data_IF_405156256768
#
_entry.id   IF_405156256768
#
_cell.length_a   1.000
_cell.length_b   1.000
_cell.length_c   1.000
_cell.angle_alpha   90.00
_cell.angle_beta   90.00
_cell.angle_gamma   90.00
#
_symmetry.space_group_name_H-M   'P 1'
#
loop_
_entity.id
_entity.type
_entity.pdbx_description
1 polymer ?
#
# COMPACT_ATOMS: atom_id res chain seq x y z
N UNK A 1 -45.47 -27.84 9.05
CA UNK A 1 -44.37 -27.14 8.47
C UNK A 1 -43.53 -26.36 9.85
N UNK A 2 -42.25 -26.72 9.88
CA UNK A 2 -42.03 -25.27 11.14
C UNK A 2 -41.14 -24.54 9.75
N UNK A 3 -41.55 -23.26 10.33
CA UNK A 3 -40.81 -22.13 9.68
C UNK A 3 -39.59 -21.81 10.17
N UNK A 4 -38.36 -21.48 9.50
CA UNK A 4 -36.93 -21.39 9.49
C UNK A 4 -36.69 -20.22 9.13
N UNK A 5 -36.97 -19.47 10.80
CA UNK A 5 -36.37 -17.84 11.13
C UNK A 5 -35.20 -17.58 10.87
N UNK A 6 -34.54 -16.38 10.66
CA UNK A 6 -32.87 -16.89 10.08
C UNK A 6 -32.06 -17.02 11.03
N UNK A 7 -31.45 -18.37 10.50
CA UNK A 7 -29.84 -18.63 11.11
C UNK A 7 -28.68 -17.50 11.22
N UNK A 8 -28.20 -17.30 12.44
CA UNK A 8 -26.91 -16.83 12.29
C UNK A 8 -25.56 -16.81 11.12
N UNK A 9 -26.10 -18.06 10.83
CA UNK A 9 -25.13 -17.76 9.05
C UNK A 9 -25.77 -17.01 8.34
N UNK A 10 -26.73 -17.10 8.03
CA UNK A 10 -27.67 -16.09 7.05
C UNK A 10 -27.78 -14.16 7.34
N UNK A 11 -27.29 -13.99 8.70
CA UNK A 11 -26.58 -12.99 8.85
C UNK A 11 -25.28 -12.91 8.41
N UNK A 12 -24.76 -13.79 9.15
CA UNK A 12 -22.98 -13.51 9.01
C UNK A 12 -22.57 -13.46 7.31
N UNK A 13 -23.56 -14.13 6.32
CA UNK A 13 -23.48 -13.90 4.80
C UNK A 13 -24.06 -12.33 4.72
N UNK A 14 -24.99 -12.43 5.11
CA UNK A 14 -25.24 -10.85 4.63
C UNK A 14 -24.15 -9.25 4.84
N UNK A 15 -24.65 -9.46 6.20
CA UNK A 15 -22.98 -8.55 6.60
C UNK A 15 -21.82 -8.88 5.95
N UNK A 16 -21.45 -10.18 5.50
CA UNK A 16 -19.74 -9.85 4.59
C UNK A 16 -19.66 -9.65 3.07
N UNK A 17 -21.34 -9.86 2.71
CA UNK A 17 -21.57 -9.19 1.22
C UNK A 17 -21.39 -7.82 1.57
N UNK A 18 -22.23 -7.19 2.53
CA UNK A 18 -22.15 -5.97 2.28
C UNK A 18 -20.56 -5.01 2.71
N UNK A 19 -19.64 -5.71 3.62
CA UNK A 19 -18.52 -5.64 3.60
C UNK A 19 -17.61 -5.65 2.55
N UNK A 20 -17.54 -6.57 2.08
CA UNK A 20 -17.05 -7.06 0.48
C UNK A 20 -17.56 -6.20 -0.42
N UNK A 21 -18.51 -5.06 -0.76
CA UNK A 21 -18.74 -4.39 -1.19
C UNK A 21 -18.27 -2.82 -1.31
N UNK A 22 -18.21 -2.58 0.08
CA UNK A 22 -17.70 -1.28 0.51
C UNK A 22 -16.12 -1.13 0.58
N UNK A 23 -15.44 -1.96 0.18
CA UNK A 23 -13.61 -2.05 0.46
C UNK A 23 -13.09 -1.62 -1.14
N UNK A 24 -12.88 -0.15 -0.79
CA UNK A 24 -11.89 0.16 -1.99
C UNK A 24 -10.61 0.05 -2.21
N UNK A 25 -10.01 0.88 -1.01
CA UNK A 25 -8.32 1.29 -1.06
C UNK A 25 -7.54 -0.42 -0.51
N UNK A 26 -8.29 -1.45 0.29
CA UNK A 26 -8.41 -2.65 0.56
C UNK A 26 -8.03 -3.40 -0.50
N UNK A 27 -8.70 -3.45 -2.21
CA UNK A 27 -8.97 -4.10 -2.64
C UNK A 27 -8.14 -3.64 -3.68
N UNK A 28 -6.93 -2.50 -3.68
CA UNK A 28 -6.10 -1.95 -4.28
C UNK A 28 -4.60 -2.58 -4.13
N UNK A 29 -4.78 -2.88 -2.73
CA UNK A 29 -3.63 -3.76 -2.37
C UNK A 29 -2.84 -5.13 -2.60
N UNK A 30 -1.69 -5.36 -2.49
CA UNK A 30 -1.52 -7.04 -2.64
C UNK A 30 -1.73 -7.79 -1.11
N UNK A 31 -2.23 -8.71 -1.11
CA UNK A 31 -2.26 -9.66 -0.45
C UNK A 31 -1.87 -10.97 0.00
N UNK A 32 -0.89 -11.03 -0.51
CA UNK A 32 0.05 -12.40 -0.90
C UNK A 32 0.70 -13.13 -0.09
N UNK A 33 0.31 -12.38 1.23
CA UNK A 33 0.17 -13.14 2.38
C UNK A 33 -0.77 -13.87 3.66
N UNK A 34 -2.02 -13.20 2.57
CA UNK A 34 -2.85 -13.64 3.93
C UNK A 34 -2.84 -15.01 3.74
N UNK A 35 -2.76 -15.83 3.04
CA UNK A 35 -2.64 -17.24 3.40
C UNK A 35 -1.82 -18.15 4.32
N UNK A 36 -0.81 -17.33 4.70
CA UNK A 36 0.27 -17.57 5.61
C UNK A 36 -0.79 -17.58 6.91
N UNK A 37 -1.30 -17.26 7.65
CA UNK A 37 -1.46 -16.31 8.48
C UNK A 37 -3.05 -17.63 8.90
N UNK A 38 -2.40 -18.69 8.89
CA UNK A 38 -3.46 -20.15 9.00
C UNK A 38 -3.43 -20.41 10.48
N UNK A 39 -4.36 -21.44 10.85
CA UNK A 39 -4.52 -21.75 12.13
C UNK A 39 -3.21 -22.47 12.30
N UNK A 40 -2.97 -22.53 13.79
CA UNK A 40 -1.47 -23.19 13.86
C UNK A 40 0.09 -22.59 13.87
N UNK A 41 0.00 -21.03 13.01
CA UNK A 41 1.32 -20.84 12.27
C UNK A 41 1.45 -19.28 12.92
N UNK A 42 0.57 -19.01 14.18
CA UNK A 42 1.19 -18.02 15.43
C UNK A 42 0.69 -16.69 14.48
N UNK A 43 0.95 -15.47 14.81
CA UNK A 43 0.80 -14.35 14.36
C UNK A 43 1.36 -13.56 13.70
N UNK A 44 2.98 -14.03 13.05
CA UNK A 44 3.93 -13.41 12.81
C UNK A 44 4.23 -14.10 11.55
N UNK A 45 4.48 -13.88 10.48
CA UNK A 45 5.22 -13.97 9.16
C UNK A 45 5.88 -13.27 8.74
N UNK A 46 7.16 -13.91 8.07
CA UNK A 46 8.41 -13.50 7.87
C UNK A 46 8.34 -13.29 5.93
N UNK A 47 8.27 -12.24 5.60
CA UNK A 47 9.06 -12.18 4.35
C UNK A 47 9.89 -11.85 4.23
N UNK A 48 10.46 -12.79 3.27
CA UNK A 48 11.79 -13.05 2.65
C UNK A 48 12.18 -11.99 1.86
N UNK A 49 13.36 -11.08 1.21
CA UNK A 49 13.83 -10.38 0.81
C UNK A 49 14.84 -11.29 0.05
N UNK A 50 15.24 -11.37 -1.34
CA UNK A 50 16.16 -12.07 -1.78
C UNK A 50 17.14 -10.79 -2.00
N UNK A 51 18.56 -11.64 -1.85
CA UNK A 51 20.18 -10.56 -1.33
C UNK A 51 20.32 -10.45 -2.77
N UNK A 52 20.89 -9.23 -3.24
CA UNK A 52 21.29 -8.32 -4.77
C UNK A 52 23.02 -8.67 -4.71
N UNK A 53 23.24 -9.09 -5.52
CA UNK A 53 24.94 -8.97 -5.57
C UNK A 53 24.91 -8.25 -6.63
N UNK A 54 26.01 -7.31 -6.78
CA UNK A 54 26.86 -6.34 -8.31
C UNK A 54 28.30 -7.36 -8.48
N UNK A 55 28.28 -7.72 -10.11
CA UNK A 55 29.12 -8.00 -10.65
C UNK A 55 30.30 -7.46 -10.50
N UNK A 56 31.52 -7.69 -10.05
CA UNK A 56 32.74 -6.96 -10.10
C UNK A 56 33.19 -7.30 -11.59
N UNK A 57 33.88 -6.31 -11.93
CA UNK A 57 34.52 -6.50 -13.34
C UNK A 57 36.21 -6.25 -13.05
N UNK A 58 36.75 -6.97 -13.55
CA UNK A 58 38.36 -6.82 -13.66
C UNK A 58 39.14 -6.64 -14.99
N UNK A 59 39.71 -6.15 -14.96
CA UNK A 59 40.65 -5.78 -16.78
C UNK A 59 41.58 -7.45 -17.20
N UNK A 60 41.52 -7.57 -18.22
CA UNK A 60 41.59 -8.93 -18.64
C UNK A 60 43.74 -9.33 -18.36
N UNK A 61 43.95 -8.32 -18.21
CA UNK A 61 45.45 -8.71 -18.42
C UNK A 61 46.04 -8.22 -16.54
N UNK A 62 45.01 -8.34 -15.66
CA UNK A 62 45.47 -7.72 -14.30
C UNK A 62 45.50 -9.10 -13.64
N UNK A 63 47.14 -9.45 -13.38
CA UNK A 63 47.35 -10.99 -12.77
C UNK A 63 48.11 -10.48 -11.51
N UNK A 64 48.37 -9.17 -10.58
CA UNK A 64 48.57 -8.52 -9.89
C UNK A 64 47.44 -8.50 -8.27
N UNK A 65 46.03 -8.55 -8.81
CA UNK A 65 44.82 -8.53 -8.20
C UNK A 65 44.28 -9.52 -7.69
N UNK A 66 43.85 -9.53 -6.46
CA UNK A 66 43.33 -10.94 -6.50
C UNK A 66 41.59 -10.88 -6.64
N UNK A 67 40.74 -11.93 -7.18
CA UNK A 67 39.57 -11.64 -7.21
C UNK A 67 38.73 -11.20 -5.63
N UNK A 68 37.90 -10.43 -5.74
CA UNK A 68 37.26 -9.77 -4.33
C UNK A 68 35.98 -11.27 -4.46
N UNK A 69 35.78 -11.48 -2.80
CA UNK A 69 34.54 -12.24 -2.75
C UNK A 69 33.63 -11.66 -2.53
N UNK A 70 32.23 -12.06 -2.58
CA UNK A 70 31.34 -10.74 -2.25
C UNK A 70 30.84 -12.07 -1.48
N UNK A 71 29.32 -11.75 -0.08
CA UNK A 71 28.69 -12.24 0.54
C UNK A 71 27.62 -11.80 0.09
N UNK A 72 26.70 -13.15 0.45
CA UNK A 72 24.82 -12.81 0.03
C UNK A 72 24.32 -12.90 1.53
N UNK A 73 23.94 -11.77 1.73
CA UNK A 73 22.98 -11.67 2.82
C UNK A 73 21.16 -11.26 2.42
N UNK A 74 20.78 -12.61 3.03
CA UNK A 74 19.07 -12.61 2.99
C UNK A 74 18.72 -11.66 4.01
N UNK A 75 17.29 -10.48 3.48
CA UNK A 75 16.60 -10.11 5.11
C UNK A 75 15.70 -10.61 5.16
N UNK A 76 14.94 -10.37 6.19
CA UNK A 76 13.53 -10.70 6.36
C UNK A 76 13.01 -10.22 7.39
N UNK A 77 12.00 -9.27 6.68
CA UNK A 77 10.77 -8.75 7.44
C UNK A 77 9.52 -9.15 7.87
N UNK A 78 9.39 -9.18 9.65
CA UNK A 78 8.49 -9.74 10.04
C UNK A 78 7.34 -8.89 10.28
N UNK A 79 6.21 -9.30 9.19
CA UNK A 79 4.68 -8.48 9.42
C UNK A 79 3.69 -9.42 10.70
N UNK A 80 3.49 -8.50 11.59
CA UNK A 80 2.45 -9.04 12.71
C UNK A 80 1.01 -8.36 12.51
N UNK A 81 0.11 -9.84 12.86
CA UNK A 81 -0.94 -9.03 13.45
C UNK A 81 -1.16 -8.61 15.06
N UNK A 82 -1.79 -8.19 14.64
CA UNK A 82 -1.53 -6.91 16.02
C UNK A 82 -3.42 -6.90 16.62
N UNK A 83 -4.04 -6.48 15.80
CA UNK A 83 -5.50 -6.11 15.99
C UNK A 83 -6.62 -6.66 15.56
N UNK A 84 -7.72 -6.99 16.38
CA UNK A 84 -9.06 -7.90 15.87
C UNK A 84 -10.21 -6.87 15.97
N UNK A 85 -10.37 -6.19 14.78
CA UNK A 85 -11.70 -4.90 14.56
C UNK A 85 -13.24 -5.92 14.83
N UNK A 86 -13.57 -5.33 15.61
CA UNK A 86 -14.94 -5.74 15.86
C UNK A 86 -16.11 -4.86 16.28
N UNK A 87 -17.65 -5.06 16.42
CA UNK A 87 -18.25 -3.75 16.83
C UNK A 87 -19.72 -4.47 17.04
N UNK A 88 -19.64 -4.15 18.27
CA UNK A 88 -20.76 -5.14 19.50
C UNK A 88 -22.00 -3.98 19.53
N UNK A 89 -23.05 -4.26 19.11
CA UNK A 89 -24.32 -3.48 19.98
C UNK A 89 -24.90 -4.21 20.48
N UNK A 90 -25.25 -3.85 21.93
CA UNK A 90 -26.29 -5.04 22.73
C UNK A 90 -28.21 -4.58 22.22
N UNK A 91 -28.73 -5.01 22.27
CA UNK A 91 -30.02 -4.89 21.87
C UNK A 91 -31.00 -5.86 23.09
N UNK A 92 -32.17 -4.83 23.16
CA UNK A 92 -33.15 -5.27 23.93
C UNK A 92 -34.16 -6.24 23.64
N UNK A 93 -34.45 -7.09 23.95
CA UNK A 93 -35.78 -8.05 23.30
C UNK A 93 -36.50 -7.21 23.14
N UNK A 94 -36.94 -6.61 23.79
CA UNK A 94 -38.19 -5.34 23.35
C UNK A 94 -38.06 -4.54 22.35
N UNK A 95 -36.39 -4.24 21.87
CA UNK A 95 -36.14 -3.18 20.89
C UNK A 95 -36.35 -4.26 19.58
N UNK A 96 -35.84 -5.69 19.72
CA UNK A 96 -35.91 -6.67 18.62
C UNK A 96 -37.25 -6.71 18.22
N UNK A 97 -37.71 -6.60 18.89
CA UNK A 97 -38.97 -7.46 18.44
C UNK A 97 -40.41 -6.09 18.15
N UNK A 98 -40.03 -5.33 19.17
CA UNK A 98 -40.77 -3.71 18.97
C UNK A 98 -41.00 -2.93 18.43
N UNK A 99 -39.81 -2.52 18.38
CA UNK A 99 -38.88 -0.84 17.81
C UNK A 99 -38.38 -1.10 17.07
N UNK A 100 -37.55 -2.35 16.29
CA UNK A 100 -36.95 -2.23 14.62
C UNK A 100 -37.70 -3.08 13.69
N UNK A 101 -37.78 -1.93 12.81
CA UNK A 101 -38.79 -2.33 11.34
C UNK A 101 -37.49 -3.34 10.43
N UNK A 102 -36.35 -2.63 10.19
CA UNK A 102 -35.72 -3.85 9.59
C UNK A 102 -34.55 -3.22 9.88
N UNK A 103 -33.74 -4.59 10.48
CA UNK A 103 -32.40 -5.17 11.76
C UNK A 103 -31.85 -5.21 10.54
N UNK A 104 -31.68 -5.19 9.42
CA UNK A 104 -30.48 -5.68 8.30
C UNK A 104 -30.22 -4.12 7.72
N UNK A 105 -31.14 -2.93 7.43
CA UNK A 105 -30.10 -1.93 7.27
C UNK A 105 -30.54 -0.68 8.42
N UNK A 106 -30.59 -1.39 9.90
CA UNK A 106 -30.62 -0.17 10.74
C UNK A 106 -29.47 -0.52 12.00
N UNK A 107 -29.21 -1.90 11.75
CA UNK A 107 -28.35 -2.41 12.98
C UNK A 107 -27.17 -3.21 11.95
N UNK A 108 -27.64 -3.70 10.70
CA UNK A 108 -26.00 -4.93 10.31
C UNK A 108 -25.39 -3.58 9.66
N UNK A 109 -26.33 -2.87 8.65
CA UNK A 109 -25.46 -1.96 7.87
C UNK A 109 -24.39 -1.03 8.23
N UNK A 110 -24.89 -0.13 9.30
CA UNK A 110 -23.50 0.75 9.97
C UNK A 110 -22.98 -0.34 10.86
N UNK A 111 -22.93 -1.38 10.96
CA UNK A 111 -21.77 -2.21 11.92
C UNK A 111 -20.65 -2.11 10.67
N UNK A 112 -21.72 -3.34 9.82
CA UNK A 112 -20.79 -3.24 8.55
C UNK A 112 -19.69 -2.24 7.99
N UNK A 113 -20.20 -1.14 7.91
CA UNK A 113 -20.18 0.23 7.30
C UNK A 113 -18.42 0.45 8.63
N UNK A 114 -18.94 0.17 9.79
CA UNK A 114 -18.31 0.66 10.46
C UNK A 114 -16.48 -0.04 10.74
N UNK A 115 -16.56 -1.82 10.70
CA UNK A 115 -15.99 -2.17 10.16
C UNK A 115 -14.90 -1.64 8.97
N UNK A 116 -15.45 -1.45 7.76
CA UNK A 116 -14.91 -1.24 6.49
C UNK A 116 -14.29 0.06 7.02
N UNK A 117 -14.62 1.08 7.61
CA UNK A 117 -13.97 2.42 7.79
C UNK A 117 -12.77 2.09 8.82
N UNK A 118 -12.82 1.60 9.85
CA UNK A 118 -11.40 1.19 10.58
C UNK A 118 -10.58 0.73 9.74
N UNK A 119 -10.58 -0.21 8.87
CA UNK A 119 -9.87 -1.26 7.37
C UNK A 119 -8.89 -0.19 6.83
N UNK A 120 -10.34 0.65 5.62
CA UNK A 120 -9.41 1.84 5.28
C UNK A 120 -8.65 2.62 5.57
N UNK A 121 -8.99 2.96 6.94
CA UNK A 121 -8.33 3.92 7.57
C UNK A 121 -6.89 3.73 7.98
N UNK A 122 -7.20 2.49 8.25
CA UNK A 122 -5.65 1.60 8.91
C UNK A 122 -4.89 1.64 7.29
N UNK A 123 -5.20 1.47 6.44
CA UNK A 123 -4.65 1.03 4.84
C UNK A 123 -3.66 2.75 4.81
N UNK A 124 -4.46 3.64 4.94
CA UNK A 124 -4.53 4.77 4.28
C UNK A 124 -3.21 5.59 5.64
N UNK A 125 -3.30 5.01 6.25
CA UNK A 125 -2.49 5.66 7.71
C UNK A 125 -0.95 4.84 7.24
N UNK A 126 -0.81 3.76 7.61
CA UNK A 126 0.09 3.10 6.44
C UNK A 126 1.04 3.59 5.25
N UNK A 127 -0.37 4.17 4.08
CA UNK A 127 0.72 4.42 2.88
C UNK A 127 0.91 5.69 3.63
N UNK A 128 0.15 6.51 4.47
CA UNK A 128 0.77 7.90 4.22
C UNK A 128 2.69 8.04 5.31
N UNK A 129 2.56 6.84 6.45
CA UNK A 129 3.38 6.80 6.44
C UNK A 129 5.04 6.51 5.73
N UNK A 130 4.80 5.69 4.89
CA UNK A 130 5.92 5.39 3.84
C UNK A 130 6.41 7.04 3.14
N UNK A 131 7.12 6.86 3.85
CA UNK A 131 7.58 8.35 2.82
C UNK A 131 8.10 8.11 1.14
N UNK A 132 7.92 8.94 0.70
CA UNK A 132 7.88 9.34 -1.03
C UNK A 132 9.15 9.55 -0.63
N UNK A 133 10.00 9.39 -1.42
CA UNK A 133 11.47 9.92 -1.69
C UNK A 133 11.08 10.31 -2.91
N UNK A 134 10.66 12.12 -2.78
CA UNK A 134 10.58 13.38 -3.73
C UNK A 134 11.96 13.36 -4.77
N UNK A 135 13.18 12.59 -3.84
CA UNK A 135 14.46 12.77 -4.76
C UNK A 135 14.81 12.11 -6.05
N UNK A 136 13.71 11.25 -6.54
CA UNK A 136 13.74 10.46 -7.48
C UNK A 136 13.54 11.51 -9.04
N UNK A 137 14.27 12.52 -9.13
CA UNK A 137 14.48 13.23 -10.52
C UNK A 137 14.68 12.08 -11.22
N UNK A 138 13.28 12.08 -12.18
CA UNK A 138 13.32 11.09 -13.53
C UNK A 138 13.72 12.71 -14.53
N UNK A 139 14.68 12.48 -14.98
CA UNK A 139 14.99 13.20 -15.71
C UNK A 139 14.13 12.89 -17.00
N UNK A 140 13.26 14.01 -16.71
CA UNK A 140 12.24 13.46 -17.93
C UNK A 140 13.10 14.49 -19.11
N UNK A 141 13.24 13.47 -19.80
CA UNK A 141 13.50 13.99 -21.44
C UNK A 141 12.98 15.45 -21.84
N UNK A 142 13.30 16.28 -21.94
CA UNK A 142 12.50 17.67 -21.69
C UNK A 142 12.02 17.73 -22.76
N UNK A 143 10.80 17.69 -22.67
CA UNK A 143 9.61 17.73 -23.72
C UNK A 143 9.70 19.15 -24.09
N UNK A 144 9.91 18.99 -25.65
CA UNK A 144 10.53 19.96 -26.41
C UNK A 144 9.63 20.96 -25.51
N UNK A 145 10.30 22.30 -25.73
CA UNK A 145 8.74 23.11 -25.17
C UNK A 145 8.05 23.66 -26.77
N UNK A 146 6.55 24.15 -26.47
CA UNK A 146 6.01 24.09 -27.82
C UNK A 146 6.75 25.73 -28.21
N UNK A 147 6.51 26.02 -29.55
CA UNK A 147 7.24 26.85 -30.79
C UNK A 147 6.74 28.06 -30.09
N UNK A 148 5.76 28.10 -29.59
CA UNK A 148 5.52 30.02 -29.09
C UNK A 148 6.44 30.56 -27.65
N UNK A 149 7.19 29.55 -27.44
CA UNK A 149 8.15 29.89 -26.16
C UNK A 149 9.71 29.74 -26.29
N UNK A 150 10.18 29.22 -27.72
CA UNK A 150 11.56 29.40 -27.98
C UNK A 150 12.07 30.66 -28.58
N UNK A 151 11.45 31.34 -28.41
CA UNK A 151 11.84 32.85 -29.18
C UNK A 151 11.92 33.35 -27.86
N UNK A 152 11.68 33.51 -26.61
CA UNK A 152 12.62 34.47 -25.41
C UNK A 152 13.76 33.53 -25.11
N UNK A 153 14.14 32.32 -25.30
CA UNK A 153 15.15 31.82 -24.99
C UNK A 153 16.52 31.61 -25.41
N UNK A 154 16.42 32.32 -26.98
CA UNK A 154 17.85 32.29 -27.61
C UNK A 154 18.49 33.31 -27.56
N UNK A 155 17.83 34.83 -27.01
CA UNK A 155 18.63 35.76 -26.98
C UNK A 155 19.58 35.73 -25.37
N UNK A 156 19.74 34.98 -24.54
CA UNK A 156 19.86 35.02 -23.37
C UNK A 156 21.43 34.16 -22.98
N UNK A 157 22.27 33.84 -24.54
CA UNK A 157 23.13 32.66 -24.32
C UNK A 157 24.08 33.35 -25.13
N UNK A 158 24.66 34.37 -24.43
CA UNK A 158 26.30 34.43 -25.67
C UNK A 158 27.43 35.00 -24.73
N UNK A 159 28.85 34.84 -24.75
CA UNK A 159 29.42 34.31 -23.61
C UNK A 159 30.96 36.08 -22.94
N UNK A 160 30.97 35.48 -21.99
CA UNK A 160 32.16 36.50 -21.46
C UNK A 160 33.78 35.60 -21.78
N UNK A 161 34.22 36.02 -22.14
CA UNK A 161 35.37 37.12 -22.54
C UNK A 161 35.97 36.87 -23.38
N UNK A 162 37.49 37.90 -23.83
CA UNK A 162 37.84 39.10 -23.35
C UNK A 162 38.59 39.46 -24.73
N UNK A 163 38.62 41.24 -24.35
CA UNK A 163 39.55 42.03 -25.52
C UNK A 163 40.28 43.55 -25.01
N UNK A 164 40.78 43.62 -24.61
CA UNK A 164 41.89 45.02 -25.03
C UNK A 164 41.05 46.97 -24.89
N UNK A 165 41.93 47.66 -24.42
CA UNK A 165 41.52 49.25 -24.22
C UNK A 165 41.75 49.91 -25.84
N UNK A 166 41.21 50.79 -25.54
CA UNK A 166 42.41 52.31 -24.95
C UNK A 166 41.21 53.34 -24.53
N UNK A 167 41.47 54.30 -23.91
CA UNK A 167 41.97 55.59 -23.88
C UNK A 167 42.33 56.41 -22.07
#
# INVERSE_FOLDING_TARGET
MANTFLTADNVARTASAIVGQDMNLSALIHRDLEASFSAGKGNVVKVRVPGAVVANTRGIYDTATPLTSDEIAEQSIDVTLTDHAYNNVVLSEGDLDLEIADYARQVLRPQATAIVKFVERAVATAMQATPENTALAYARLRRRPSPRCAKSFVTRVSPLTPRSSPL
#
